data_IF_624389600990
#
_entry.id   IF_624389600990
#
_cell.length_a   1.000
_cell.length_b   1.000
_cell.length_c   1.000
_cell.angle_alpha   90.00
_cell.angle_beta   90.00
_cell.angle_gamma   90.00
#
_symmetry.space_group_name_H-M   'P 1'
#
loop_
_entity.id
_entity.type
_entity.pdbx_description
1 polymer ?
#
# COMPACT_ATOMS: atom_id res chain seq x y z
N UNK A 1 -19.87 13.26 -5.59
CA UNK A 1 -20.15 13.35 -6.97
C UNK A 1 -18.93 13.49 -7.17
N UNK A 2 -18.17 12.33 -7.62
CA UNK A 2 -16.82 11.99 -8.38
C UNK A 2 -16.63 12.55 -9.30
N UNK A 3 -15.07 13.49 -8.45
CA UNK A 3 -14.42 14.18 -9.26
C UNK A 3 -13.25 13.33 -10.50
N UNK A 4 -14.00 13.48 -11.75
CA UNK A 4 -13.60 13.09 -12.94
C UNK A 4 -11.99 13.57 -13.11
N UNK A 5 -10.53 13.37 -13.03
CA UNK A 5 -9.72 13.61 -13.20
C UNK A 5 -9.23 13.41 -15.19
N UNK A 6 -8.82 13.85 -15.71
CA UNK A 6 -8.26 13.71 -17.05
C UNK A 6 -6.73 13.42 -17.07
N UNK A 7 -6.20 12.37 -17.53
CA UNK A 7 -4.79 12.13 -17.85
C UNK A 7 -4.42 11.91 -19.15
N UNK A 8 -3.62 12.04 -19.91
CA UNK A 8 -3.12 12.37 -20.67
C UNK A 8 -1.93 10.88 -20.94
N UNK A 9 -2.39 9.65 -21.80
CA UNK A 9 -1.38 8.91 -22.11
C UNK A 9 -0.91 8.63 -23.41
N UNK A 10 0.22 7.92 -23.63
CA UNK A 10 0.67 7.76 -25.09
C UNK A 10 1.20 6.45 -25.03
N UNK A 11 0.67 5.66 -26.37
CA UNK A 11 0.81 4.60 -26.70
C UNK A 11 2.43 4.38 -26.91
N UNK A 12 2.84 3.23 -26.61
CA UNK A 12 4.41 2.94 -26.40
C UNK A 12 4.27 1.37 -27.01
N UNK A 13 5.17 1.21 -28.13
CA UNK A 13 5.84 0.02 -28.85
C UNK A 13 6.63 -0.88 -28.26
N UNK A 14 8.03 0.26 -27.80
CA UNK A 14 8.86 -0.25 -26.85
C UNK A 14 8.56 -1.35 -25.21
N UNK A 15 8.94 -2.24 -25.38
CA UNK A 15 9.27 -2.66 -23.95
C UNK A 15 10.09 -3.30 -23.82
N UNK A 16 10.27 -3.42 -22.25
CA UNK A 16 11.64 -4.31 -21.62
C UNK A 16 12.54 -3.21 -20.87
N UNK A 17 13.46 -3.90 -19.66
CA UNK A 17 14.25 -3.12 -18.88
C UNK A 17 14.52 -1.75 -19.26
N UNK A 18 15.26 -1.86 -20.42
CA UNK A 18 16.46 -0.58 -21.29
C UNK A 18 15.21 0.52 -21.62
N UNK A 19 14.13 0.37 -22.15
CA UNK A 19 13.10 0.98 -22.84
C UNK A 19 12.37 2.13 -21.28
N UNK A 20 11.66 1.21 -20.51
CA UNK A 20 11.66 1.55 -19.19
C UNK A 20 12.33 2.51 -18.42
N UNK A 21 13.81 2.12 -18.70
CA UNK A 21 14.86 3.03 -17.99
C UNK A 21 14.92 4.50 -18.31
N UNK A 22 15.04 4.23 -19.88
CA UNK A 22 14.91 5.39 -20.53
C UNK A 22 13.96 6.51 -20.49
N UNK A 23 12.80 5.83 -20.39
CA UNK A 23 11.18 6.96 -20.11
C UNK A 23 11.69 7.63 -18.68
N UNK A 24 11.64 6.34 -18.05
CA UNK A 24 12.19 7.61 -16.59
C UNK A 24 13.14 8.22 -16.41
N UNK A 25 14.18 8.63 -17.32
CA UNK A 25 14.99 9.73 -17.25
C UNK A 25 14.50 10.57 -18.06
N UNK A 26 13.84 10.53 -19.16
CA UNK A 26 12.79 11.22 -19.89
C UNK A 26 11.89 12.03 -19.18
N UNK A 27 11.65 11.53 -17.30
CA UNK A 27 10.38 12.08 -16.99
C UNK A 27 8.72 11.67 -16.97
N UNK A 28 9.01 10.02 -18.25
CA UNK A 28 8.03 9.59 -18.40
C UNK A 28 7.51 8.82 -17.12
N UNK A 29 6.66 7.78 -16.86
CA UNK A 29 6.15 6.36 -15.78
C UNK A 29 5.38 5.56 -17.07
N UNK A 30 6.13 4.61 -17.13
CA UNK A 30 5.44 3.22 -18.02
C UNK A 30 4.55 2.93 -16.72
N UNK A 31 3.36 2.79 -18.33
CA UNK A 31 2.14 2.17 -17.59
C UNK A 31 1.55 0.99 -18.33
N UNK A 32 0.58 0.47 -17.89
CA UNK A 32 -0.08 -0.70 -18.44
C UNK A 32 -1.38 -0.06 -18.29
N UNK A 33 -2.57 -0.69 -19.29
CA UNK A 33 -4.07 -0.30 -19.32
C UNK A 33 -4.77 -2.01 -19.48
N UNK A 34 -5.45 -2.13 -18.51
CA UNK A 34 -5.84 -3.96 -18.92
C UNK A 34 -7.51 -3.85 -18.52
N UNK A 35 -8.03 -4.97 -18.79
CA UNK A 35 -9.71 -5.42 -18.24
C UNK A 35 -10.25 -5.59 -19.84
N UNK A 36 -11.38 -5.88 -18.79
CA UNK A 36 -12.73 -6.09 -19.78
C UNK A 36 -12.75 -6.56 -20.97
N UNK A 37 -12.35 -7.92 -21.18
CA UNK A 37 -11.74 -8.32 -22.89
C UNK A 37 -10.99 -7.40 -23.73
N UNK A 38 -10.58 -6.31 -23.33
CA UNK A 38 -10.10 -5.71 -24.06
C UNK A 38 -8.53 -6.05 -24.01
N UNK A 39 -7.36 -5.92 -25.13
CA UNK A 39 -5.95 -6.63 -25.60
C UNK A 39 -5.29 -5.54 -24.33
N UNK A 40 -4.28 -5.80 -23.25
CA UNK A 40 -3.61 -5.05 -22.62
C UNK A 40 -2.83 -3.77 -23.66
N UNK A 41 -2.78 -2.93 -23.55
CA UNK A 41 -2.21 -1.58 -23.51
C UNK A 41 -1.18 -0.90 -23.30
N UNK A 42 0.34 -1.10 -23.89
CA UNK A 42 1.32 -0.27 -22.75
C UNK A 42 1.07 0.96 -23.25
N UNK A 43 1.31 1.94 -22.40
CA UNK A 43 1.19 3.17 -22.54
C UNK A 43 2.50 3.80 -21.69
N UNK A 44 2.35 4.93 -21.71
CA UNK A 44 3.74 5.98 -20.65
C UNK A 44 2.65 7.31 -20.62
N UNK A 45 3.30 7.92 -19.73
CA UNK A 45 2.45 8.97 -18.84
C UNK A 45 3.75 10.24 -18.21
N UNK A 46 3.08 11.56 -18.33
CA UNK A 46 3.92 12.53 -18.22
C UNK A 46 4.16 12.42 -16.32
N UNK A 47 5.10 12.42 -16.29
CA UNK A 47 5.42 12.62 -14.56
C UNK A 47 4.75 13.64 -14.09
N UNK A 48 4.81 14.47 -14.31
CA UNK A 48 4.33 16.00 -13.49
C UNK A 48 2.19 15.98 -13.99
N UNK A 49 2.40 15.66 -14.63
CA UNK A 49 0.57 15.34 -14.53
C UNK A 49 0.02 14.10 -13.65
N UNK A 50 0.78 12.55 -13.47
CA UNK A 50 0.21 11.60 -12.90
C UNK A 50 0.28 12.13 -11.39
N UNK A 51 1.72 12.71 -10.88
CA UNK A 51 2.05 13.64 -9.34
C UNK A 51 0.77 14.33 -9.05
N UNK A 52 -0.05 14.95 -9.48
CA UNK A 52 -1.07 16.05 -9.32
C UNK A 52 -2.17 14.67 -8.99
N UNK A 53 -2.61 13.55 -9.38
CA UNK A 53 -3.15 12.69 -9.52
C UNK A 53 -3.29 12.08 -7.93
N UNK A 54 -1.88 11.80 -7.90
CA UNK A 54 -1.30 10.70 -7.03
C UNK A 54 -1.65 11.37 -5.60
N UNK A 55 -0.98 13.07 -5.47
CA UNK A 55 -0.81 14.11 -4.31
C UNK A 55 -2.66 14.14 -3.78
N UNK A 56 -3.95 13.62 -4.63
CA UNK A 56 -4.77 13.48 -4.24
C UNK A 56 -5.03 12.79 -3.27
N UNK A 57 -5.88 12.70 -1.76
CA UNK A 57 -6.00 11.91 -0.47
C UNK A 57 -6.42 10.42 -1.07
N UNK A 58 -7.30 10.80 -1.98
CA UNK A 58 -8.20 9.68 -2.20
C UNK A 58 -7.88 8.88 -3.46
N UNK A 59 -6.78 8.83 -4.32
CA UNK A 59 -6.23 8.80 -5.98
C UNK A 59 -6.93 7.14 -6.29
N UNK A 60 -6.98 6.10 -4.98
CA UNK A 60 -7.16 4.48 -5.48
C UNK A 60 -8.28 4.53 -5.93
N UNK A 61 -9.67 5.58 -5.39
CA UNK A 61 -10.94 5.29 -5.61
C UNK A 61 -11.61 6.06 -6.13
N UNK A 62 -10.24 6.93 -7.03
CA UNK A 62 -10.66 7.99 -8.00
C UNK A 62 -10.88 7.46 -9.50
N UNK A 63 -12.03 7.75 -10.64
CA UNK A 63 -12.30 7.24 -11.76
C UNK A 63 -11.14 8.62 -12.65
N UNK A 64 -10.34 7.99 -13.18
CA UNK A 64 -9.78 8.36 -14.17
C UNK A 64 -10.15 8.36 -15.37
N UNK A 65 -10.12 9.73 -16.34
CA UNK A 65 -10.74 9.28 -17.95
C UNK A 65 -9.26 9.96 -18.60
N UNK A 66 -8.79 9.06 -18.78
CA UNK A 66 -7.40 8.41 -19.88
C UNK A 66 -7.75 8.58 -20.94
N UNK A 67 -7.20 9.71 -21.74
CA UNK A 67 -6.88 9.67 -23.58
C UNK A 67 -5.79 9.18 -23.10
N UNK A 68 -6.09 8.52 -24.58
CA UNK A 68 -4.93 7.63 -25.44
C UNK A 68 -5.19 8.21 -26.61
N UNK A 69 -3.68 8.45 -27.38
CA UNK A 69 -2.88 9.25 -28.67
C UNK A 69 -4.34 9.31 -30.09
N UNK A 70 -5.16 8.26 -29.75
CA UNK A 70 -6.18 8.03 -31.04
C UNK A 70 -7.53 8.57 -30.78
N UNK A 71 -7.75 9.51 -29.01
CA UNK A 71 -8.29 10.22 -29.33
C UNK A 71 -9.52 9.04 -28.75
N UNK A 72 -9.11 7.89 -28.16
CA UNK A 72 -9.60 6.93 -27.34
C UNK A 72 -9.76 7.66 -26.06
N UNK A 73 -11.54 7.69 -25.14
CA UNK A 73 -11.07 7.98 -23.61
C UNK A 73 -11.39 6.73 -23.34
N UNK A 74 -10.74 5.97 -22.40
CA UNK A 74 -11.11 5.11 -21.56
C UNK A 74 -11.72 5.66 -20.20
N UNK A 75 -12.14 4.77 -19.48
CA UNK A 75 -12.74 5.08 -17.55
C UNK A 75 -11.66 4.33 -17.51
N UNK A 76 -10.76 4.25 -16.25
CA UNK A 76 -9.78 3.76 -15.57
C UNK A 76 -9.68 4.03 -14.25
N UNK A 77 -9.28 3.16 -13.87
CA UNK A 77 -8.90 3.15 -12.08
C UNK A 77 -7.79 2.59 -11.93
N UNK A 78 -6.37 3.06 -11.08
CA UNK A 78 -5.51 3.16 -10.77
C UNK A 78 -5.75 1.63 -9.78
N UNK A 79 -5.15 0.64 -10.09
CA UNK A 79 -5.10 -0.44 -9.06
C UNK A 79 -3.76 -0.67 -8.51
N UNK A 80 -2.44 -0.36 -9.12
CA UNK A 80 -1.02 -0.28 -8.55
C UNK A 80 -0.38 0.72 -8.86
N UNK A 81 0.47 1.14 -7.99
CA UNK A 81 1.28 2.12 -8.56
C UNK A 81 2.74 1.39 -7.58
N UNK A 82 4.17 1.36 -8.05
CA UNK A 82 4.81 1.02 -7.77
C UNK A 82 5.92 1.86 -7.70
N UNK A 83 6.30 1.80 -6.20
CA UNK A 83 7.00 3.17 -5.82
C UNK A 83 8.50 2.60 -5.74
N UNK A 84 9.73 3.27 -5.90
CA UNK A 84 11.56 2.89 -5.56
C UNK A 84 11.39 3.11 -3.93
N UNK A 85 11.88 2.04 -3.81
CA UNK A 85 12.03 1.87 -2.17
C UNK A 85 12.69 3.14 -1.67
N UNK A 86 13.62 3.75 -2.35
CA UNK A 86 14.20 4.32 -1.62
C UNK A 86 14.53 5.78 -2.32
N UNK A 87 13.86 5.69 -3.25
CA UNK A 87 13.54 7.28 -4.01
C UNK A 87 11.91 7.64 -4.51
N UNK A 88 11.38 9.03 -4.27
CA UNK A 88 10.38 9.23 -4.33
C UNK A 88 9.88 9.51 -5.85
N UNK A 89 10.26 7.98 -6.39
CA UNK A 89 9.96 7.67 -8.15
C UNK A 89 8.83 6.97 -8.47
N UNK A 90 8.01 7.19 -8.89
CA UNK A 90 7.38 5.59 -9.59
C UNK A 90 7.61 5.50 -10.77
N UNK A 91 7.78 3.68 -10.52
CA UNK A 91 8.22 2.73 -11.30
C UNK A 91 7.43 2.39 -12.51
N UNK A 92 6.53 2.61 -12.06
CA UNK A 92 4.84 1.74 -12.62
C UNK A 92 3.72 2.40 -12.50
N UNK A 93 2.26 2.06 -13.13
CA UNK A 93 0.86 2.01 -12.83
C UNK A 93 0.44 1.50 -13.56
N UNK A 94 -0.30 0.59 -13.19
CA UNK A 94 -1.46 -0.23 -13.22
C UNK A 94 -2.82 0.42 -13.57
N UNK A 95 -3.48 0.40 -14.39
CA UNK A 95 -4.99 1.23 -14.99
C UNK A 95 -5.84 -0.30 -15.32
N UNK A 96 -6.83 -0.02 -14.24
CA UNK A 96 -7.65 -1.24 -14.78
C UNK A 96 -9.34 -0.29 -15.32
N UNK A 97 -9.03 -0.82 -16.54
CA UNK A 97 -10.36 -0.12 -17.43
C UNK A 97 -11.49 -0.70 -17.32
N UNK A 98 -12.73 -0.14 -16.92
CA UNK A 98 -13.82 0.15 -15.93
C UNK A 98 -14.80 0.26 -17.02
N UNK A 99 -16.15 -0.67 -16.66
CA UNK A 99 -17.39 -0.27 -17.51
C UNK A 99 -18.44 0.07 -16.28
N UNK A 100 -19.47 1.25 -17.46
CA UNK A 100 -20.27 1.73 -15.81
C UNK A 100 -20.79 0.70 -15.29
N UNK A 101 -21.43 -0.69 -15.94
CA UNK A 101 -22.68 -1.39 -15.62
C UNK A 101 -22.01 -2.53 -15.09
N UNK A 102 -20.60 -3.07 -14.81
CA UNK A 102 -19.87 -3.74 -14.09
C UNK A 102 -19.82 -3.46 -12.51
N UNK A 103 -19.47 -3.97 -11.86
CA UNK A 103 -19.14 -4.30 -10.47
C UNK A 103 -17.44 -4.31 -10.33
N UNK A 104 -16.92 -3.65 -10.25
CA UNK A 104 -15.49 -3.63 -9.22
C UNK A 104 -15.18 -3.82 -8.04
N UNK A 105 -13.96 -4.74 -7.95
CA UNK A 105 -13.85 -4.68 -6.60
C UNK A 105 -12.30 -3.90 -6.58
N UNK A 106 -12.46 -2.91 -5.39
CA UNK A 106 -11.34 -2.23 -4.81
C UNK A 106 -10.99 -2.02 -3.52
N UNK A 107 -9.91 -1.61 -3.22
CA UNK A 107 -9.70 -2.03 -1.71
C UNK A 107 -9.91 -0.11 -1.36
N UNK A 108 -10.52 0.28 -0.05
CA UNK A 108 -11.30 1.46 0.61
C UNK A 108 -10.47 2.00 1.63
N UNK A 109 -9.74 2.74 2.14
CA UNK A 109 -9.34 3.12 2.86
C UNK A 109 -10.41 3.56 3.85
N UNK A 110 -10.45 3.14 5.15
CA UNK A 110 -11.16 3.62 6.52
C UNK A 110 -10.51 4.99 6.73
N UNK A 111 -11.22 5.63 7.04
CA UNK A 111 -11.10 6.95 8.07
C UNK A 111 -11.77 6.53 9.20
N UNK A 112 -10.73 7.65 10.47
CA UNK A 112 -11.74 7.07 11.75
C UNK A 112 -12.00 8.68 12.30
N UNK A 113 -13.45 8.43 12.63
CA UNK A 113 -14.01 9.81 13.05
C UNK A 113 -14.18 9.91 14.38
N UNK A 114 -14.37 11.07 15.05
CA UNK A 114 -14.42 11.44 16.63
C UNK A 114 -12.76 10.67 17.42
N UNK A 115 -13.27 10.85 18.30
CA UNK A 115 -12.06 10.51 19.38
C UNK A 115 -12.30 10.14 20.29
N UNK A 116 -12.30 8.70 20.85
CA UNK A 116 -12.18 7.44 21.64
C UNK A 116 -11.90 7.96 23.19
N UNK A 117 -13.04 7.81 24.34
CA UNK A 117 -12.85 8.42 25.52
C UNK A 117 -11.90 7.79 25.80
N UNK A 118 -11.47 6.08 25.61
CA UNK A 118 -10.15 5.89 26.06
C UNK A 118 -9.25 6.30 25.76
N UNK A 119 -8.75 7.04 24.79
CA UNK A 119 -7.47 7.64 24.16
C UNK A 119 -7.58 8.87 25.29
N UNK A 120 -8.19 9.41 25.87
CA UNK A 120 -8.53 10.72 26.24
C UNK A 120 -8.61 10.03 28.11
N UNK A 121 -8.21 8.66 28.57
CA UNK A 121 -8.31 8.14 29.85
C UNK A 121 -6.46 7.44 29.41
N UNK A 122 -5.84 7.92 28.68
CA UNK A 122 -4.59 7.47 27.96
C UNK A 122 -4.18 6.17 27.47
N UNK A 123 -4.94 5.71 26.74
CA UNK A 123 -5.14 4.57 25.74
C UNK A 123 -4.60 5.25 24.85
N UNK A 124 -4.15 3.88 24.04
CA UNK A 124 -3.33 4.15 22.68
C UNK A 124 -4.24 3.38 21.14
N UNK A 125 -4.75 4.30 20.23
CA UNK A 125 -5.15 3.73 19.14
C UNK A 125 -4.51 2.76 18.53
N UNK A 126 -5.09 1.89 18.35
CA UNK A 126 -3.79 1.16 17.14
C UNK A 126 -4.74 0.25 15.82
N UNK A 127 -4.18 0.79 14.88
CA UNK A 127 -4.60 0.48 13.62
C UNK A 127 -4.65 -0.86 13.24
N UNK A 128 -5.48 -1.63 13.20
CA UNK A 128 -4.91 -2.97 12.37
C UNK A 128 -5.59 -3.54 10.81
N UNK A 129 -6.40 -2.59 10.39
CA UNK A 129 -7.01 -2.25 9.28
C UNK A 129 -6.87 -1.22 8.46
N UNK A 130 -5.87 -0.43 7.61
CA UNK A 130 -6.11 1.02 6.85
C UNK A 130 -7.56 0.63 5.68
N UNK A 131 -7.20 -0.59 5.23
CA UNK A 131 -8.51 -0.65 3.89
C UNK A 131 -9.09 -1.91 3.94
N UNK A 132 -10.55 -1.65 3.22
CA UNK A 132 -11.28 -2.94 3.27
C UNK A 132 -11.67 -3.20 1.78
N UNK A 133 -11.71 -4.57 1.28
CA UNK A 133 -12.18 -4.85 0.02
C UNK A 133 -13.73 -4.76 0.06
N UNK A 134 -13.89 -4.10 -0.87
CA UNK A 134 -15.30 -3.46 -1.48
C UNK A 134 -15.56 -3.99 -2.63
N UNK A 135 -17.33 -4.08 -3.09
CA UNK A 135 -17.39 -4.58 -4.25
C UNK A 135 -18.48 -3.64 -4.81
N UNK A 136 -18.54 -2.29 -5.91
CA UNK A 136 -19.50 -1.77 -6.00
C UNK A 136 -19.38 -1.12 -7.72
N UNK A 137 -20.49 -0.25 -8.13
CA UNK A 137 -20.54 0.00 -9.31
C UNK A 137 -19.81 1.30 -9.22
N UNK A 138 -18.72 1.28 -10.18
CA UNK A 138 -17.84 2.77 -10.45
C UNK A 138 -18.32 4.01 -10.20
N UNK A 139 -19.71 4.40 -10.27
CA UNK A 139 -20.77 5.54 -10.10
C UNK A 139 -21.56 5.77 -8.75
N UNK A 140 -20.64 4.78 -7.75
CA UNK A 140 -21.31 4.34 -5.79
C UNK A 140 -19.59 4.09 -5.48
N UNK A 141 -18.52 4.40 -5.95
CA UNK A 141 -17.32 4.22 -5.13
C UNK A 141 -16.78 5.36 -4.28
N UNK A 142 -16.89 4.96 -2.59
CA UNK A 142 -16.88 6.09 -1.63
C UNK A 142 -15.37 6.39 -1.79
N UNK A 143 -15.10 7.53 -1.34
CA UNK A 143 -13.78 8.18 -1.20
C UNK A 143 -12.87 7.33 -0.28
N UNK A 144 -13.71 7.24 0.91
CA UNK A 144 -13.50 6.17 2.23
C UNK A 144 -14.04 5.95 2.98
N UNK A 145 -14.29 4.91 3.73
CA UNK A 145 -15.21 4.13 4.60
C UNK A 145 -15.07 4.87 5.98
N UNK A 146 -16.73 5.36 6.80
CA UNK A 146 -16.40 6.37 8.11
C UNK A 146 -16.19 5.31 9.07
N UNK A 147 -15.67 5.16 10.17
CA UNK A 147 -15.79 4.67 11.30
C UNK A 147 -15.81 5.55 12.42
N UNK A 148 -16.68 5.07 13.27
CA UNK A 148 -17.14 6.19 14.55
C UNK A 148 -16.39 5.53 15.54
N UNK A 149 -15.18 6.20 16.29
CA UNK A 149 -14.48 5.81 17.56
C UNK A 149 -15.39 6.67 18.64
N UNK A 150 -16.14 7.42 18.67
CA UNK A 150 -16.43 8.25 19.87
C UNK A 150 -16.96 7.46 20.82
N UNK A 151 -17.74 6.16 21.04
CA UNK A 151 -17.98 5.18 22.01
C UNK A 151 -16.81 4.35 22.56
N UNK A 152 -15.73 4.10 21.87
CA UNK A 152 -15.07 2.99 22.38
C UNK A 152 -14.21 3.90 23.50
N UNK A 153 -14.10 2.41 24.85
CA UNK A 153 -13.18 2.65 25.53
C UNK A 153 -12.09 2.10 25.97
N UNK A 154 -11.41 2.39 26.85
CA UNK A 154 -10.33 1.62 27.10
C UNK A 154 -9.99 -0.65 27.16
N UNK A 155 -9.67 -1.19 26.17
CA UNK A 155 -10.14 -2.32 25.62
C UNK A 155 -10.87 -2.76 24.95
N UNK A 156 -11.25 -1.50 24.22
CA UNK A 156 -12.61 -1.40 23.53
C UNK A 156 -12.25 -1.99 22.11
N UNK A 157 -12.75 -2.82 20.88
CA UNK A 157 -12.32 -3.31 19.69
C UNK A 157 -13.53 -2.65 18.63
N UNK A 158 -13.12 -1.93 17.54
CA UNK A 158 -14.53 -1.85 16.56
C UNK A 158 -14.03 -3.30 15.37
N UNK A 159 -15.19 -3.50 15.01
CA UNK A 159 -14.77 -4.36 13.76
C UNK A 159 -15.35 -3.85 12.63
N UNK A 160 -15.02 -4.45 11.43
CA UNK A 160 -15.50 -4.51 9.76
C UNK A 160 -17.06 -3.64 9.56
N UNK A 161 -18.03 -4.47 11.08
CA UNK A 161 -19.16 -4.41 10.90
C UNK A 161 -19.65 -3.08 11.39
N UNK A 162 -18.90 -2.15 11.80
CA UNK A 162 -19.17 -1.04 12.76
C UNK A 162 -18.84 0.47 11.58
N UNK A 163 -18.57 -0.16 10.34
CA UNK A 163 -18.25 0.98 9.35
C UNK A 163 -19.69 1.28 8.63
N UNK A 164 -19.69 2.94 8.23
CA UNK A 164 -21.02 2.96 7.83
C UNK A 164 -20.63 2.78 6.28
N UNK A 165 -21.98 2.08 5.86
CA UNK A 165 -21.33 1.72 4.89
C UNK A 165 -22.42 2.40 3.34
N UNK A 166 -22.09 2.98 2.37
CA UNK A 166 -22.89 3.51 1.71
C UNK A 166 -24.09 2.77 0.50
N UNK A 167 -25.61 3.13 0.30
CA UNK A 167 -25.99 1.91 -0.73
C UNK A 167 -25.03 1.58 -1.45
N UNK A 168 -25.81 0.59 -2.18
CA UNK A 168 -24.78 -0.42 -3.51
C UNK A 168 -23.27 -0.76 -3.14
N UNK A 169 -22.44 -0.59 -1.87
CA UNK A 169 -21.10 -1.12 -1.73
C UNK A 169 -21.69 -2.63 -0.82
N UNK A 170 -21.15 -3.40 -1.20
CA UNK A 170 -20.91 -4.93 -0.79
C UNK A 170 -19.37 -5.41 -0.22
N UNK A 171 -19.35 -5.31 1.15
CA UNK A 171 -17.85 -5.29 1.84
C UNK A 171 -18.17 -7.08 1.53
N UNK A 172 -16.92 -7.24 1.17
CA UNK A 172 -16.10 -8.56 0.85
C UNK A 172 -15.30 -9.04 1.91
N UNK A 173 -14.31 -8.31 2.38
CA UNK A 173 -13.52 -8.41 3.37
C UNK A 173 -14.19 -8.76 4.85
N UNK A 174 -13.22 -9.96 5.67
CA UNK A 174 -14.60 -10.89 7.12
C UNK A 174 -15.45 -9.50 7.84
N UNK A 175 -16.18 -9.49 8.00
CA UNK A 175 -17.32 -8.55 8.45
C UNK A 175 -16.40 -8.94 10.03
N UNK A 176 -16.09 -10.00 10.50
CA UNK A 176 -15.58 -9.94 12.19
C UNK A 176 -13.94 -9.59 12.02
N UNK A 177 -13.70 -8.75 11.29
CA UNK A 177 -12.19 -8.35 11.40
C UNK A 177 -12.29 -7.28 11.76
N UNK A 178 -11.37 -7.01 12.90
CA UNK A 178 -10.72 -5.88 13.80
C UNK A 178 -10.09 -4.79 12.68
N UNK A 179 -10.75 -3.84 12.91
CA UNK A 179 -10.46 -2.51 12.26
C UNK A 179 -9.30 -1.85 13.20
N UNK A 180 -9.61 -1.14 14.25
CA UNK A 180 -9.46 -0.57 15.40
C UNK A 180 -9.61 -0.92 16.54
N UNK A 181 -8.51 -1.13 17.54
CA UNK A 181 -8.48 -1.17 19.03
C UNK A 181 -8.16 0.01 20.43
N UNK A 182 -8.65 0.19 21.31
CA UNK A 182 -7.90 0.56 22.15
C UNK A 182 -7.07 0.25 23.09
N UNK A 183 -5.73 0.24 22.88
CA UNK A 183 -5.00 -0.56 24.12
C UNK A 183 -4.28 0.10 25.09
N UNK A 184 -4.35 -0.19 26.27
CA UNK A 184 -3.58 0.25 27.41
C UNK A 184 -2.36 0.26 27.21
N UNK A 185 -1.40 1.60 27.80
CA UNK A 185 -0.14 1.78 27.56
C UNK A 185 0.68 1.00 28.11
N UNK A 186 0.36 0.02 29.01
CA UNK A 186 0.69 -0.79 30.29
C UNK A 186 1.13 -1.85 29.76
N UNK A 187 0.14 -2.63 28.26
CA UNK A 187 0.25 -3.55 27.56
C UNK A 187 1.19 -3.50 25.99
N UNK A 188 1.60 -2.58 25.67
CA UNK A 188 2.58 -2.02 24.69
C UNK A 188 3.97 -1.87 25.43
N UNK A 189 3.87 -1.75 26.62
CA UNK A 189 5.31 -1.80 26.94
C UNK A 189 5.85 -3.32 27.11
N UNK A 190 4.50 -4.06 27.95
CA UNK A 190 5.16 -5.63 27.62
C UNK A 190 5.62 -5.97 26.36
N UNK A 191 4.56 -6.12 25.68
CA UNK A 191 5.12 -6.36 24.15
C UNK A 191 6.21 -6.15 23.46
N UNK A 192 6.72 -5.06 23.51
CA UNK A 192 8.09 -4.44 23.16
C UNK A 192 9.18 -4.80 24.35
N UNK A 193 8.66 -5.20 25.61
CA UNK A 193 9.73 -5.73 25.88
C UNK A 193 10.13 -7.25 26.46
N UNK A 194 8.97 -7.70 25.74
CA UNK A 194 8.93 -9.12 25.36
C UNK A 194 9.67 -9.70 23.91
N UNK A 195 9.36 -8.68 23.08
CA UNK A 195 9.96 -8.85 21.47
C UNK A 195 11.46 -8.19 21.65
N UNK A 196 12.12 -7.23 22.61
CA UNK A 196 13.43 -7.39 22.68
C UNK A 196 14.18 -8.58 23.73
N UNK A 197 13.13 -9.24 24.35
CA UNK A 197 14.12 -10.28 25.26
C UNK A 197 13.94 -11.41 24.20
N UNK A 198 13.47 -11.52 23.09
CA UNK A 198 13.11 -12.54 22.55
C UNK A 198 14.34 -12.18 20.87
N UNK A 199 14.68 -11.01 20.77
CA UNK A 199 15.67 -10.42 19.91
C UNK A 199 17.31 -10.74 20.87
N UNK A 200 17.18 -10.17 21.93
CA UNK A 200 18.30 -10.34 22.23
C UNK A 200 18.96 -11.83 22.48
N UNK A 201 17.44 -13.28 23.20
CA UNK A 201 18.12 -14.14 23.43
C UNK A 201 18.42 -14.90 21.59
N UNK A 202 18.16 -14.05 20.78
CA UNK A 202 18.01 -14.66 19.80
C UNK A 202 19.41 -14.42 19.36
N UNK A 203 20.12 -13.62 19.28
CA UNK A 203 21.55 -12.82 19.25
C UNK A 203 22.47 -13.09 20.09
N UNK A 204 22.17 -13.52 21.24
CA UNK A 204 22.80 -14.83 21.75
C UNK A 204 23.77 -15.88 21.69
N UNK A 205 22.36 -16.99 20.88
CA UNK A 205 22.37 -17.93 20.59
C UNK A 205 22.93 -18.13 19.39
N UNK A 206 23.54 -16.25 18.29
CA UNK A 206 23.95 -16.19 17.12
C UNK A 206 25.67 -16.10 17.29
N UNK A 207 25.99 -15.73 18.49
CA UNK A 207 27.26 -15.49 18.84
C UNK A 207 28.14 -17.35 18.30
N UNK A 208 28.85 -17.42 17.40
CA UNK A 208 29.74 -18.59 16.85
C UNK A 208 31.17 -18.71 18.32
N UNK A 209 30.92 -19.76 19.01
CA UNK A 209 31.75 -20.24 19.84
C UNK A 209 33.18 -20.33 18.79
N UNK A 210 34.05 -19.07 19.20
CA UNK A 210 35.59 -19.24 18.56
C UNK A 210 36.33 -20.35 19.63
N UNK A 211 35.96 -21.49 19.35
CA UNK A 211 36.86 -22.77 19.52
C UNK A 211 38.43 -22.41 19.43
N UNK A 212 38.67 -21.60 20.50
CA UNK A 212 41.02 -21.49 20.59
C UNK A 212 41.15 -22.51 20.57
N UNK A 213 41.60 -22.62 19.58
CA UNK A 213 42.79 -24.41 19.44
C UNK A 213 44.29 -23.51 19.53
N UNK A 214 44.94 -23.86 20.57
CA UNK A 214 46.06 -23.65 21.34
C UNK A 214 47.25 -24.13 20.38
N UNK A 215 48.52 -23.10 20.82
CA UNK A 215 49.86 -23.73 20.34
C UNK A 215 50.51 -24.72 20.62
N UNK A 216 51.40 -25.77 20.03
CA UNK A 216 52.87 -24.47 19.98
C UNK A 216 54.18 -25.41 18.95
N UNK A 217 54.85 -24.13 19.45
CA UNK A 217 56.12 -23.96 19.50
C UNK A 217 56.71 -25.55 18.18
N UNK A 218 58.27 -24.56 18.04
CA UNK A 218 59.65 -25.05 17.88
C UNK A 218 59.99 -25.63 16.43
N UNK A 219 60.86 -23.96 16.24
CA UNK A 219 62.50 -24.29 15.98
C UNK A 219 62.75 -25.04 14.89
N UNK A 220 63.40 -24.42 13.96
CA UNK A 220 64.83 -24.34 13.44
C UNK A 220 65.22 -24.35 12.21
N UNK A 221 66.21 -23.21 11.77
CA UNK A 221 67.31 -23.01 11.00
C UNK A 221 67.38 -23.78 9.84
N UNK A 222 67.86 -23.29 9.14
CA UNK A 222 69.20 -22.96 8.12
C UNK A 222 69.09 -22.77 6.72
N UNK A 223 69.55 -21.65 6.77
CA UNK A 223 70.81 -21.31 5.13
C UNK A 223 70.48 -21.70 3.88
N UNK A 224 70.87 -20.74 3.31
CA UNK A 224 71.94 -21.26 2.01
C UNK A 224 70.84 -21.29 0.66
N UNK A 225 70.98 -20.73 -0.15
CA UNK A 225 70.73 -20.85 -1.95
C UNK A 225 70.95 -19.13 -2.14
#
# INVERSE_FOLDING_TARGET
MASKVKLAAQRRSETGKGAARSLRRAGYVPAIVYGHGEETQACQLDWRELEKVLTSVHWENTVIDLKIDNGKTANVLIREVQLHPCRPEVLHVDFLAIHKDEKVKLDVPIEIIGVAPGVKEGGILEHHRMEVEIRCLPSNIPQALEIDVSGLGMGDVASVQDLVVPEGVEILSDLDGTVCSVVPPAVLKQEVEEAEAELEAAEEEAEPEVIGRGKPAEEEETEEG
#
